data_IF_114746537053
#
_entry.id   IF_114746537053
#
_cell.length_a   1.000
_cell.length_b   1.000
_cell.length_c   1.000
_cell.angle_alpha   90.00
_cell.angle_beta   90.00
_cell.angle_gamma   90.00
#
_symmetry.space_group_name_H-M   'P 1'
#
loop_
_entity.id
_entity.type
_entity.pdbx_description
1 polymer ?
#
# COMPACT_ATOMS: atom_id res chain seq x y z
N UNK A 1 18.98 11.20 -14.33
CA UNK A 1 18.97 10.28 -15.60
C UNK A 1 17.52 10.07 -16.23
N UNK A 2 17.15 10.09 -17.44
CA UNK A 2 15.65 9.18 -18.00
C UNK A 2 16.28 8.41 -19.02
N UNK A 3 15.24 7.64 -19.40
CA UNK A 3 14.97 6.89 -20.76
C UNK A 3 13.02 6.89 -21.12
N UNK A 4 13.59 6.90 -23.15
CA UNK A 4 12.51 6.90 -23.48
C UNK A 4 12.32 5.82 -24.00
N UNK A 5 10.76 5.27 -23.83
CA UNK A 5 9.49 4.02 -24.43
C UNK A 5 8.64 4.77 -24.81
N UNK A 6 8.23 3.90 -25.92
CA UNK A 6 7.26 4.27 -26.74
C UNK A 6 6.59 5.61 -27.18
N UNK A 7 8.12 6.34 -27.58
CA UNK A 7 8.09 7.54 -27.33
C UNK A 7 7.50 8.59 -25.87
N UNK A 8 7.81 7.63 -24.81
CA UNK A 8 6.91 8.70 -23.41
C UNK A 8 9.07 8.61 -23.05
N UNK A 9 8.71 9.91 -22.33
CA UNK A 9 9.83 9.77 -21.66
C UNK A 9 9.68 9.92 -20.04
N UNK A 10 10.93 8.95 -19.66
CA UNK A 10 10.49 8.84 -18.05
C UNK A 10 11.72 9.31 -17.68
N UNK A 11 12.03 10.01 -16.33
CA UNK A 11 12.52 10.18 -15.54
C UNK A 11 12.87 8.89 -14.46
N UNK A 12 14.08 8.63 -14.29
CA UNK A 12 14.60 7.56 -13.34
C UNK A 12 15.18 8.60 -11.92
N UNK A 13 15.61 9.51 -12.31
CA UNK A 13 15.65 10.26 -11.03
C UNK A 13 16.70 11.11 -11.07
N UNK A 14 17.40 11.67 -10.26
CA UNK A 14 18.79 12.13 -9.92
C UNK A 14 20.04 11.37 -9.31
N UNK A 15 21.04 11.60 -9.38
CA UNK A 15 22.12 10.44 -8.90
C UNK A 15 23.40 11.23 -8.61
N UNK A 16 24.31 10.88 -7.77
CA UNK A 16 24.88 12.06 -6.88
C UNK A 16 26.39 12.01 -8.12
N UNK A 17 26.51 10.48 -8.60
CA UNK A 17 27.53 10.93 -9.81
C UNK A 17 26.81 10.99 -11.32
N UNK A 18 27.91 10.65 -12.20
CA UNK A 18 27.41 10.74 -14.19
C UNK A 18 27.14 8.36 -14.38
N UNK A 19 28.20 8.08 -13.42
CA UNK A 19 28.32 6.53 -13.26
C UNK A 19 27.53 5.85 -12.98
N UNK A 20 26.91 6.53 -11.84
CA UNK A 20 25.24 5.86 -11.16
C UNK A 20 24.20 6.11 -12.02
N UNK A 21 24.08 7.29 -12.78
CA UNK A 21 23.37 8.07 -13.32
C UNK A 21 23.08 6.90 -14.59
N UNK A 22 24.48 6.29 -15.55
CA UNK A 22 24.73 6.05 -16.64
C UNK A 22 24.01 4.34 -16.55
N UNK A 23 24.56 4.03 -14.99
CA UNK A 23 24.01 2.64 -14.77
C UNK A 23 22.69 2.36 -14.29
N UNK A 24 22.07 3.28 -14.00
CA UNK A 24 20.42 3.31 -13.87
C UNK A 24 19.78 3.74 -15.39
N UNK A 25 20.33 4.07 -16.09
CA UNK A 25 19.90 4.13 -17.57
C UNK A 25 20.13 2.37 -18.09
N UNK A 26 21.19 2.14 -17.99
CA UNK A 26 21.28 0.63 -18.52
C UNK A 26 20.20 -0.79 -17.72
N UNK A 27 20.47 -0.29 -16.47
CA UNK A 27 19.31 -1.39 -15.63
C UNK A 27 18.09 -1.42 -16.55
N UNK A 28 17.23 -0.10 -16.70
CA UNK A 28 16.05 0.66 -17.02
C UNK A 28 15.58 0.25 -18.54
N UNK A 29 17.08 0.18 -19.53
CA UNK A 29 16.47 -0.33 -20.50
C UNK A 29 16.76 -1.69 -20.79
N UNK A 30 17.35 -2.69 -20.04
CA UNK A 30 17.52 -4.17 -19.58
C UNK A 30 15.87 -4.42 -19.08
N UNK A 31 15.48 -3.68 -18.34
CA UNK A 31 14.48 -3.87 -17.66
C UNK A 31 12.91 -4.15 -18.94
N UNK A 32 13.07 -2.93 -19.25
CA UNK A 32 12.39 -2.77 -20.96
C UNK A 32 12.15 -3.13 -21.63
N UNK A 33 13.46 -4.19 -21.85
CA UNK A 33 13.57 -4.73 -23.36
C UNK A 33 13.54 -6.37 -22.77
N UNK A 34 14.38 -7.04 -21.84
CA UNK A 34 14.22 -8.18 -21.57
C UNK A 34 12.76 -8.61 -20.52
N UNK A 35 11.81 -9.39 -21.41
CA UNK A 35 10.76 -10.04 -20.73
C UNK A 35 10.36 -10.71 -19.62
N UNK A 36 11.88 -11.50 -19.28
CA UNK A 36 12.07 -12.73 -18.00
C UNK A 36 12.60 -11.88 -16.52
N UNK A 37 12.82 -10.41 -16.71
CA UNK A 37 12.95 -9.80 -15.34
C UNK A 37 11.88 -9.63 -15.34
N UNK A 38 11.52 -10.29 -13.83
CA UNK A 38 10.16 -9.86 -12.75
C UNK A 38 10.61 -9.30 -11.63
N UNK A 39 9.62 -9.15 -10.55
CA UNK A 39 9.59 -8.82 -9.11
C UNK A 39 11.16 -9.20 -8.29
N UNK A 40 11.39 -10.40 -8.42
CA UNK A 40 12.43 -11.08 -7.48
C UNK A 40 14.07 -10.84 -8.49
N UNK A 41 13.64 -10.14 -9.41
CA UNK A 41 15.20 -9.83 -9.75
C UNK A 41 15.49 -8.33 -8.88
N UNK A 42 14.74 -7.95 -8.34
CA UNK A 42 15.70 -6.91 -7.90
C UNK A 42 16.50 -7.20 -6.64
N UNK A 43 17.31 -6.15 -6.75
CA UNK A 43 18.65 -6.08 -5.52
C UNK A 43 18.67 -5.34 -5.07
N UNK A 44 19.29 -4.47 -3.91
CA UNK A 44 19.54 -3.26 -3.14
C UNK A 44 20.84 -2.96 -3.74
N UNK A 45 21.64 -3.83 -4.60
CA UNK A 45 22.55 -3.27 -5.80
C UNK A 45 22.40 -2.56 -6.38
N UNK A 46 21.39 -2.27 -6.95
CA UNK A 46 20.95 -1.66 -8.32
C UNK A 46 21.04 0.15 -7.72
N UNK A 47 20.99 0.77 -9.07
CA UNK A 47 21.50 2.09 -9.29
C UNK A 47 19.56 2.86 -9.32
N UNK A 48 18.63 1.78 -9.57
CA UNK A 48 17.64 2.29 -9.85
C UNK A 48 16.81 1.71 -8.17
N UNK A 49 16.07 2.82 -7.70
CA UNK A 49 15.09 2.63 -6.66
C UNK A 49 14.07 1.30 -6.92
N UNK A 50 13.42 0.65 -6.20
CA UNK A 50 12.52 -0.30 -5.97
C UNK A 50 11.34 0.00 -6.61
N UNK A 51 10.84 1.35 -6.21
CA UNK A 51 9.54 2.14 -6.68
C UNK A 51 9.96 2.18 -8.48
N UNK A 52 10.90 2.64 -8.85
CA UNK A 52 11.16 2.68 -9.95
C UNK A 52 11.21 1.20 -10.96
N UNK A 53 11.81 0.20 -10.17
CA UNK A 53 11.81 -1.00 -11.05
C UNK A 53 10.66 -1.63 -11.29
N UNK A 54 9.89 -1.55 -10.20
CA UNK A 54 8.05 -1.73 -10.30
C UNK A 54 7.51 -1.17 -11.36
N UNK A 55 8.06 -0.15 -11.22
CA UNK A 55 7.05 0.96 -12.60
C UNK A 55 7.23 0.46 -14.04
N UNK A 56 8.49 0.55 -13.99
CA UNK A 56 9.23 -0.21 -15.21
C UNK A 56 8.63 -1.57 -15.84
N UNK A 57 8.57 -2.45 -14.54
CA UNK A 57 8.14 -3.48 -15.36
C UNK A 57 6.51 -3.47 -15.53
N UNK A 58 5.98 -2.53 -14.67
CA UNK A 58 4.38 -2.56 -15.27
C UNK A 58 4.23 -1.68 -16.25
N UNK A 59 5.33 -0.75 -16.69
CA UNK A 59 4.59 -0.41 -18.27
C UNK A 59 5.36 -1.02 -18.76
N UNK A 60 6.22 -2.02 -19.07
CA UNK A 60 6.54 -3.36 -20.19
C UNK A 60 5.60 -4.28 -20.36
N UNK A 61 4.87 -4.26 -19.21
CA UNK A 61 3.71 -5.60 -19.11
C UNK A 61 2.48 -5.08 -19.38
N UNK A 62 2.59 -3.78 -19.11
CA UNK A 62 0.81 -3.68 -19.20
C UNK A 62 0.29 -1.75 -19.71
N UNK A 63 1.77 -1.63 -20.45
CA UNK A 63 1.68 -0.30 -21.79
C UNK A 63 1.17 1.03 -20.57
N UNK A 64 1.40 0.82 -19.21
CA UNK A 64 0.81 2.04 -18.62
C UNK A 64 1.81 2.26 -17.42
N UNK A 65 2.57 3.42 -17.42
CA UNK A 65 3.43 4.44 -16.56
C UNK A 65 2.56 4.42 -15.25
N UNK A 66 3.19 4.32 -14.07
CA UNK A 66 2.50 4.64 -12.62
C UNK A 66 3.68 4.87 -12.09
N UNK A 67 3.49 6.12 -11.32
CA UNK A 67 4.51 6.50 -10.52
C UNK A 67 4.73 6.06 -9.42
N UNK A 68 3.84 5.36 -8.70
CA UNK A 68 3.96 4.29 -7.49
C UNK A 68 4.19 2.70 -7.84
N UNK A 69 4.86 2.13 -6.93
CA UNK A 69 5.37 0.79 -7.31
C UNK A 69 3.83 -0.15 -7.49
N UNK A 70 3.32 0.05 -7.90
CA UNK A 70 2.09 -0.93 -8.94
C UNK A 70 2.43 -1.84 -9.64
N UNK A 71 1.93 -2.86 -9.55
CA UNK A 71 1.86 -3.74 -10.71
C UNK A 71 0.23 -4.18 -10.78
N UNK A 72 0.08 -3.86 -11.82
CA UNK A 72 -1.66 -4.20 -12.86
C UNK A 72 -1.81 -5.79 -13.08
N UNK A 73 -3.06 -6.14 -12.71
CA UNK A 73 -3.70 -7.77 -12.69
C UNK A 73 -5.09 -6.85 -12.90
N UNK A 74 -5.61 -8.10 -14.16
CA UNK A 74 -6.97 -7.87 -14.56
C UNK A 74 -8.08 -6.80 -13.95
N UNK A 75 -8.04 -7.82 -12.34
CA UNK A 75 -9.14 -7.53 -11.24
C UNK A 75 -8.54 -6.92 -10.28
N UNK A 76 -7.46 -6.75 -10.26
CA UNK A 76 -6.78 -6.42 -8.95
C UNK A 76 -5.24 -5.29 -9.49
N UNK A 77 -4.65 -5.11 -8.19
CA UNK A 77 -3.30 -4.69 -8.67
C UNK A 77 -2.52 -5.33 -7.30
N UNK A 78 -1.07 -4.71 -7.17
CA UNK A 78 -0.74 -4.88 -6.28
C UNK A 78 -0.13 -3.37 -6.31
N UNK A 79 0.16 -3.06 -4.75
CA UNK A 79 1.25 -2.01 -4.42
C UNK A 79 2.60 -2.28 -3.21
N UNK A 80 3.57 -2.66 -3.89
CA UNK A 80 4.78 -2.94 -3.21
C UNK A 80 5.40 -2.02 -2.20
N UNK A 81 5.55 -2.53 -0.87
CA UNK A 81 6.46 -1.65 0.10
C UNK A 81 7.47 -2.01 0.00
N UNK A 82 7.64 -3.47 -0.33
CA UNK A 82 8.81 -4.14 -0.31
C UNK A 82 9.20 -5.19 -1.05
N UNK A 83 10.47 -5.51 -1.72
CA UNK A 83 10.26 -6.59 -2.63
C UNK A 83 9.43 -8.21 -2.22
N UNK A 84 9.52 -8.28 -0.70
CA UNK A 84 9.33 -9.05 -0.48
C UNK A 84 7.39 -9.28 0.44
N UNK A 85 7.01 -7.73 0.12
CA UNK A 85 5.67 -6.90 0.80
C UNK A 85 4.86 -6.43 -0.29
N UNK A 86 3.99 -7.04 -0.21
CA UNK A 86 2.80 -6.40 -1.69
C UNK A 86 1.03 -6.29 -0.86
N UNK A 87 0.94 -4.81 -1.04
CA UNK A 87 -0.59 -4.79 -0.31
C UNK A 87 -1.48 -5.06 -1.79
N UNK A 88 -2.46 -6.14 -1.79
CA UNK A 88 -3.30 -6.21 -2.70
C UNK A 88 -4.67 -5.30 -2.51
N UNK A 89 -5.28 -4.47 -3.49
CA UNK A 89 -6.37 -3.78 -3.83
C UNK A 89 -7.47 -3.84 -5.06
N UNK A 90 -8.51 -3.54 -4.75
CA UNK A 90 -9.33 -4.08 -6.02
C UNK A 90 -8.97 -2.70 -7.17
N UNK A 91 -9.20 -2.90 -8.76
CA UNK A 91 -9.19 -1.86 -9.77
C UNK A 91 -9.91 -0.71 -9.49
N UNK A 92 -10.67 -0.05 -8.69
CA UNK A 92 -11.37 0.86 -8.57
C UNK A 92 -10.63 2.04 -7.46
N UNK A 93 -9.80 1.23 -7.14
CA UNK A 93 -9.05 1.86 -5.49
C UNK A 93 -7.66 2.63 -6.77
N UNK A 94 -7.46 2.05 -7.92
CA UNK A 94 -6.04 3.15 -8.51
C UNK A 94 -5.77 4.26 -8.86
N UNK A 95 -7.31 4.56 -8.90
CA UNK A 95 -6.84 6.65 -9.15
C UNK A 95 -6.28 7.28 -8.02
N UNK A 96 -6.42 6.63 -7.11
CA UNK A 96 -6.01 7.02 -5.37
C UNK A 96 -4.74 6.71 -5.31
N UNK A 97 -4.49 5.29 -5.61
CA UNK A 97 -3.12 4.72 -4.92
C UNK A 97 -2.03 5.12 -6.11
N UNK A 98 -2.45 5.79 -7.28
CA UNK A 98 -1.34 5.75 -8.33
C UNK A 98 -0.79 7.46 -8.30
N UNK A 99 -1.53 8.17 -7.52
CA UNK A 99 -0.82 9.10 -6.85
C UNK A 99 -0.32 9.24 -5.24
N UNK A 100 -0.65 8.20 -4.35
CA UNK A 100 -0.52 8.55 -3.41
C UNK A 100 0.32 7.35 -2.85
N UNK A 101 1.40 8.00 -1.94
CA UNK A 101 2.17 6.80 -1.30
C UNK A 101 2.06 6.26 0.22
N UNK A 102 2.15 5.29 -0.05
CA UNK A 102 1.50 4.18 1.03
C UNK A 102 2.85 4.12 2.14
N UNK A 103 3.22 4.65 3.49
CA UNK A 103 3.82 4.67 3.92
C UNK A 103 3.47 3.52 5.60
N UNK A 104 4.25 3.03 6.13
CA UNK A 104 4.32 2.09 6.86
C UNK A 104 5.22 2.50 8.20
N UNK A 105 4.39 2.80 9.50
CA UNK A 105 4.94 3.07 10.47
C UNK A 105 4.75 2.05 11.85
N UNK A 106 5.51 1.11 12.18
CA UNK A 106 4.91 -0.25 13.76
C UNK A 106 3.95 -0.97 12.64
N UNK A 107 4.00 -1.41 12.23
CA UNK A 107 2.74 -2.33 11.44
C UNK A 107 1.71 -1.08 10.99
N UNK A 108 1.49 0.07 11.18
CA UNK A 108 0.30 0.49 10.66
C UNK A 108 0.69 1.30 9.26
N UNK A 109 -0.51 1.33 8.19
CA UNK A 109 -0.19 1.51 6.81
C UNK A 109 -1.08 2.87 6.42
N UNK A 110 -0.80 3.79 6.31
CA UNK A 110 -1.56 4.92 5.71
C UNK A 110 -0.18 5.66 4.58
N UNK A 111 -1.65 6.89 4.29
CA UNK A 111 -0.63 7.60 3.14
C UNK A 111 -1.08 8.92 3.86
N UNK A 112 -0.18 9.77 3.19
CA UNK A 112 -0.47 11.51 3.59
C UNK A 112 -1.32 11.91 2.66
N UNK A 113 -1.95 13.02 2.74
CA UNK A 113 -3.03 14.05 1.74
C UNK A 113 -2.81 15.34 2.58
N UNK A 114 -2.23 16.38 1.90
CA UNK A 114 -2.47 17.83 2.13
C UNK A 114 -2.10 17.99 3.93
N UNK A 115 -1.06 17.39 4.44
CA UNK A 115 -0.38 17.39 5.65
C UNK A 115 -0.78 16.40 6.64
N UNK A 116 -2.05 15.83 6.56
CA UNK A 116 -2.72 14.76 6.95
C UNK A 116 -2.22 13.53 7.09
N UNK A 117 -2.24 12.42 7.64
CA UNK A 117 -2.17 10.88 8.02
C UNK A 117 -3.70 10.53 7.88
N UNK A 118 -3.65 9.68 7.09
CA UNK A 118 -5.27 8.59 6.58
C UNK A 118 -4.74 7.21 7.04
N UNK A 119 -5.12 6.37 7.36
CA UNK A 119 -4.89 5.20 7.28
C UNK A 119 -5.68 4.07 6.45
N UNK A 120 -4.87 3.58 5.60
CA UNK A 120 -5.30 2.32 4.70
C UNK A 120 -6.83 2.20 5.03
N UNK A 121 -7.21 1.66 6.26
CA UNK A 121 -8.40 0.96 6.82
C UNK A 121 -9.73 2.06 6.60
N UNK A 122 -9.09 3.15 6.67
CA UNK A 122 -10.34 4.15 6.78
C UNK A 122 -11.20 4.79 5.57
N UNK A 123 -10.72 3.89 4.56
CA UNK A 123 -11.39 3.61 3.16
C UNK A 123 -12.47 2.92 3.45
N UNK A 124 -12.51 1.79 4.13
CA UNK A 124 -13.57 0.83 4.29
C UNK A 124 -14.33 1.36 5.56
N UNK A 125 -14.37 2.38 6.05
CA UNK A 125 -15.01 3.09 6.93
C UNK A 125 -14.34 2.35 8.77
N UNK A 126 -13.20 1.96 8.78
CA UNK A 126 -13.18 1.66 9.68
C UNK A 126 -11.82 2.51 10.20
N UNK A 127 -12.71 2.83 11.57
CA UNK A 127 -11.34 4.09 12.46
C UNK A 127 -10.16 3.66 12.95
N UNK A 128 -9.94 4.72 13.02
CA UNK A 128 -7.97 4.68 13.74
C UNK A 128 -8.56 4.24 14.77
N UNK A 129 -7.53 3.27 15.57
CA UNK A 129 -7.27 2.11 16.61
C UNK A 129 -8.59 1.18 16.68
N UNK A 130 -9.08 1.00 15.43
CA UNK A 130 -10.27 -0.07 15.31
C UNK A 130 -8.47 -1.46 15.52
N UNK A 131 -9.62 -2.57 16.12
CA UNK A 131 -8.62 -3.77 16.09
C UNK A 131 -8.98 -4.89 15.88
N UNK A 132 -8.29 -5.49 14.83
CA UNK A 132 -8.20 -7.06 13.90
C UNK A 132 -9.06 -8.16 14.81
N UNK A 133 -9.83 -8.64 14.19
CA UNK A 133 -10.39 -9.80 15.28
C UNK A 133 -11.78 -9.00 16.35
N UNK A 134 -11.51 -8.10 16.12
CA UNK A 134 -12.84 -7.09 17.49
C UNK A 134 -13.51 -6.61 16.36
N UNK A 135 -13.01 -5.64 15.99
CA UNK A 135 -13.67 -3.91 15.04
C UNK A 135 -13.97 -4.51 13.52
N UNK A 136 -12.84 -5.41 13.44
CA UNK A 136 -13.41 -5.48 11.38
C UNK A 136 -12.09 -7.46 11.56
N UNK A 137 -12.42 -7.54 10.32
CA UNK A 137 -11.93 -9.28 9.82
C UNK A 137 -11.10 -9.30 8.63
N UNK A 138 -9.96 -9.81 8.05
CA UNK A 138 -9.96 -9.92 6.72
C UNK A 138 -10.42 -11.89 6.64
N UNK A 139 -11.30 -11.73 5.77
CA UNK A 139 -12.34 -13.30 5.74
C UNK A 139 -11.07 -14.45 5.31
N UNK A 140 -10.05 -13.75 4.58
CA UNK A 140 -9.27 -14.85 4.18
C UNK A 140 -8.29 -14.98 4.84
N UNK A 141 -7.83 -14.12 6.31
CA UNK A 141 -6.52 -13.92 6.96
C UNK A 141 -5.75 -13.57 6.43
N UNK A 142 -5.57 -13.38 5.49
CA UNK A 142 -4.34 -12.26 4.54
C UNK A 142 -4.75 -10.76 5.14
N UNK A 143 -3.77 -10.25 5.83
CA UNK A 143 -3.65 -8.74 6.18
C UNK A 143 -3.18 -8.09 5.20
N UNK A 144 -2.76 -8.49 4.06
CA UNK A 144 -1.87 -7.78 2.80
C UNK A 144 -3.37 -7.56 1.77
N UNK A 145 -4.39 -8.24 1.70
CA UNK A 145 -5.11 -8.30 0.96
C UNK A 145 -6.23 -7.48 1.10
N UNK A 146 -6.56 -6.36 0.73
CA UNK A 146 -7.36 -4.76 1.00
C UNK A 146 -8.60 -5.09 0.31
N UNK A 147 -8.93 -5.94 -0.63
CA UNK A 147 -9.97 -6.03 -1.77
C UNK A 147 -11.07 -5.70 -0.76
N UNK A 148 -12.36 -5.39 -1.27
CA UNK A 148 -13.35 -4.91 -0.57
C UNK A 148 -13.82 -6.38 0.21
N UNK A 149 -13.90 -7.25 -0.99
CA UNK A 149 -14.60 -8.36 -0.50
C UNK A 149 -14.16 -9.07 0.97
N UNK A 150 -12.66 -9.09 1.19
CA UNK A 150 -11.81 -9.43 2.14
C UNK A 150 -11.75 -9.00 3.00
N UNK A 151 -12.52 -7.29 3.47
CA UNK A 151 -12.35 -6.78 4.60
C UNK A 151 -14.23 -6.51 5.01
N UNK A 152 -14.14 -7.24 6.29
CA UNK A 152 -15.89 -7.27 6.90
C UNK A 152 -15.50 -6.27 7.94
N UNK A 153 -16.00 -5.40 8.23
CA UNK A 153 -16.43 -4.49 9.36
C UNK A 153 -17.65 -5.21 10.26
N UNK A 154 -16.91 -5.36 11.76
CA UNK A 154 -17.75 -6.20 12.83
C UNK A 154 -18.37 -5.40 13.67
N UNK A 155 -17.21 -4.07 13.79
CA UNK A 155 -17.78 -3.16 15.02
C UNK A 155 -18.17 -1.06 13.93
N UNK A 156 -19.15 -1.15 14.31
CA UNK A 156 -20.40 0.17 13.60
C UNK A 156 -19.95 1.34 14.39
N UNK A 157 -19.58 1.33 15.92
CA UNK A 157 -20.14 2.34 16.40
C UNK A 157 -18.91 2.76 17.24
N UNK A 158 -18.41 3.98 16.95
CA UNK A 158 -16.95 4.58 17.53
C UNK A 158 -17.14 4.37 19.50
N UNK A 159 -16.42 4.38 19.85
CA UNK A 159 -16.32 4.15 21.68
C UNK A 159 -16.78 2.96 22.22
N UNK A 160 -17.35 2.21 21.42
CA UNK A 160 -18.58 0.83 21.73
C UNK A 160 -17.46 -0.06 21.66
N UNK A 161 -17.25 -1.11 22.75
CA UNK A 161 -16.33 -2.29 22.56
C UNK A 161 -17.69 -3.31 23.04
N UNK A 162 -17.71 -4.65 22.49
CA UNK A 162 -18.15 -5.52 23.53
C UNK A 162 -16.98 -6.08 24.39
N UNK A 163 -17.49 -6.36 25.67
CA UNK A 163 -16.82 -7.50 26.55
C UNK A 163 -17.72 -8.50 26.97
N UNK A 164 -16.75 -9.39 27.97
CA UNK A 164 -17.42 -10.49 28.32
C UNK A 164 -17.43 -10.07 29.51
N UNK A 165 -18.45 -10.21 30.68
CA UNK A 165 -18.62 -10.34 32.13
C UNK A 165 -19.24 -10.98 32.58
N UNK A 166 -18.57 -11.96 33.50
CA UNK A 166 -19.40 -13.07 34.11
C UNK A 166 -20.26 -14.13 33.02
N UNK A 167 -20.01 -14.51 31.86
CA UNK A 167 -20.57 -14.97 30.91
C UNK A 167 -21.47 -14.38 30.18
N UNK A 168 -21.60 -13.18 30.54
CA UNK A 168 -22.44 -11.82 29.98
C UNK A 168 -21.79 -11.16 29.05
N UNK A 169 -22.75 -11.16 27.64
CA UNK A 169 -22.30 -10.27 26.68
C UNK A 169 -22.60 -8.77 26.91
N UNK A 170 -21.70 -7.45 27.58
CA UNK A 170 -22.22 -6.27 27.27
C UNK A 170 -21.49 -5.09 26.41
N UNK A 171 -21.58 -4.33 26.51
CA UNK A 171 -21.24 -3.32 25.33
C UNK A 171 -20.87 -1.97 26.64
N UNK A 172 -19.67 -2.09 26.22
CA UNK A 172 -18.91 -0.56 26.94
C UNK A 172 -18.60 0.96 26.31
N UNK A 173 -19.43 1.53 26.24
CA UNK A 173 -18.74 2.86 26.10
C UNK A 173 -17.70 3.84 26.64
N UNK A 174 -16.98 4.30 25.80
CA UNK A 174 -15.54 4.64 26.27
C UNK A 174 -15.41 5.89 25.59
N UNK A 175 -14.92 7.39 26.15
CA UNK A 175 -14.67 8.73 25.41
C UNK A 175 -12.87 8.38 25.83
N UNK A 176 -11.86 9.29 24.63
CA UNK A 176 -10.62 9.50 25.01
C UNK A 176 -10.47 10.72 24.88
N UNK A 177 -10.59 11.54 25.66
CA UNK A 177 -9.96 13.37 25.65
C UNK A 177 -8.65 13.44 26.33
N UNK A 178 -7.95 12.96 27.44
CA UNK A 178 -7.16 13.21 27.87
C UNK A 178 -6.84 11.67 28.75
N UNK A 179 -7.21 10.48 27.98
CA UNK A 179 -7.34 9.73 28.59
C UNK A 179 -8.84 8.76 28.36
N UNK A 180 -8.98 7.52 28.50
CA UNK A 180 -9.75 6.87 28.66
C UNK A 180 -11.10 6.94 30.12
N UNK A 181 -12.31 7.19 28.93
CA UNK A 181 -13.08 7.68 30.37
C UNK A 181 -14.49 6.51 30.00
N UNK A 182 -14.74 5.67 30.52
CA UNK A 182 -16.02 5.07 30.22
C UNK A 182 -17.23 5.72 30.85
N UNK A 183 -18.07 5.63 29.30
CA UNK A 183 -19.65 6.52 29.94
C UNK A 183 -20.62 5.35 30.16
N UNK A 184 -20.61 4.27 29.79
CA UNK A 184 -21.91 3.51 30.13
C UNK A 184 -21.34 1.32 30.02
N UNK A 185 -22.03 0.69 30.69
CA UNK A 185 -21.67 -0.47 30.59
C UNK A 185 -23.04 -1.25 30.19
#
# INVERSE_FOLDING_TARGET
>A
ASVTHNRKHISLGSYPTPETGSRAYEEARTILADPLISVSHYNSMMALSFSKFISLINLRCNGIYIKTPIFLYPDYFLYYLEPDLALKFDRDDLFFYSSHTIQQRGGYRFVCHYGSQYGILSRYGIRQFAVAGRDYIFVNGDDTDYRYQNIKVLNHYMGVTLQQKQGRACYQAAIHIQGNYIIGR
#
